data_IF_758263490046
#
_entry.id   IF_758263490046
#
_cell.length_a   1.000
_cell.length_b   1.000
_cell.length_c   1.000
_cell.angle_alpha   90.00
_cell.angle_beta   90.00
_cell.angle_gamma   90.00
#
_symmetry.space_group_name_H-M   'P 1'
#
loop_
_entity.id
_entity.type
_entity.pdbx_description
1 polymer ?
#
# COMPACT_ATOMS: atom_id res chain seq x y z
N UNK A 1 -64.67 -32.38 10.97
CA UNK A 1 -64.72 -31.36 10.38
C UNK A 1 -64.31 -30.00 10.82
N UNK A 2 -65.03 -29.74 12.11
CA UNK A 2 -64.16 -28.69 12.53
C UNK A 2 -63.11 -28.60 13.43
N UNK A 3 -62.22 -29.41 14.04
CA UNK A 3 -61.10 -29.68 14.00
C UNK A 3 -59.98 -29.88 12.63
N UNK A 4 -60.16 -30.25 11.94
CA UNK A 4 -59.20 -29.93 10.25
C UNK A 4 -59.96 -28.05 10.18
N UNK A 5 -60.56 -27.85 10.20
CA UNK A 5 -60.18 -25.73 10.12
C UNK A 5 -60.29 -25.41 11.14
N UNK A 6 -59.69 -25.94 12.14
CA UNK A 6 -59.05 -24.95 13.48
C UNK A 6 -57.72 -25.39 13.44
N UNK A 7 -57.13 -26.27 13.32
CA UNK A 7 -55.64 -26.62 12.34
C UNK A 7 -55.41 -25.94 11.05
N UNK A 8 -56.08 -25.44 10.51
CA UNK A 8 -56.30 -24.68 9.02
C UNK A 8 -55.76 -23.27 9.95
N UNK A 9 -56.74 -22.72 10.06
CA UNK A 9 -56.80 -21.67 10.92
C UNK A 9 -55.66 -20.99 11.99
N UNK A 10 -55.15 -21.81 12.82
CA UNK A 10 -53.29 -21.85 13.66
C UNK A 10 -52.68 -21.78 12.41
N UNK A 11 -52.23 -22.56 11.16
CA UNK A 11 -51.39 -22.91 10.06
C UNK A 11 -51.07 -21.32 9.67
N UNK A 12 -52.68 -20.50 9.15
CA UNK A 12 -52.46 -19.68 8.09
C UNK A 12 -52.15 -18.42 9.69
N UNK A 13 -52.13 -18.40 10.40
CA UNK A 13 -51.75 -17.37 11.35
C UNK A 13 -50.38 -17.47 11.55
N UNK A 14 -50.05 -18.82 12.16
CA UNK A 14 -48.67 -18.98 11.97
C UNK A 14 -47.41 -18.30 11.50
N UNK A 15 -48.32 -18.92 9.60
CA UNK A 15 -47.96 -18.80 8.68
C UNK A 15 -47.52 -17.11 8.22
N UNK A 16 -48.64 -16.09 8.47
CA UNK A 16 -48.49 -15.07 8.43
C UNK A 16 -47.45 -14.12 9.56
N UNK A 17 -47.74 -14.84 10.60
CA UNK A 17 -46.40 -13.77 11.82
C UNK A 17 -45.18 -14.24 11.40
N UNK A 18 -44.70 -15.92 11.09
CA UNK A 18 -43.85 -16.43 9.94
C UNK A 18 -43.15 -15.00 8.79
N UNK A 19 -44.18 -14.80 8.54
CA UNK A 19 -43.85 -14.05 7.07
C UNK A 19 -43.88 -12.75 7.73
N UNK A 20 -44.24 -11.89 8.37
CA UNK A 20 -44.27 -10.89 9.06
C UNK A 20 -42.93 -10.84 9.79
N UNK A 21 -42.60 -11.44 10.63
CA UNK A 21 -41.19 -11.39 10.99
C UNK A 21 -40.30 -11.32 10.07
N UNK A 22 -40.54 -12.14 9.06
CA UNK A 22 -39.00 -12.27 7.95
C UNK A 22 -39.24 -10.82 7.29
N UNK A 23 -40.29 -10.40 6.77
CA UNK A 23 -40.29 -8.87 6.59
C UNK A 23 -39.89 -8.21 7.29
N UNK A 24 -40.36 -7.57 8.41
CA UNK A 24 -39.70 -6.76 9.79
C UNK A 24 -38.21 -7.15 9.71
N UNK A 25 -37.22 -8.19 9.69
CA UNK A 25 -36.03 -8.69 9.39
C UNK A 25 -35.58 -7.64 8.22
N UNK A 26 -36.27 -7.86 7.02
CA UNK A 26 -35.56 -7.72 5.93
C UNK A 26 -35.64 -5.97 5.89
N UNK A 27 -36.58 -5.63 6.21
CA UNK A 27 -36.58 -4.06 6.38
C UNK A 27 -35.89 -3.59 7.24
N UNK A 28 -35.72 -3.99 8.67
CA UNK A 28 -34.88 -3.59 9.83
C UNK A 28 -33.38 -3.82 9.32
N UNK A 29 -32.73 -4.39 8.25
CA UNK A 29 -31.72 -4.86 7.97
C UNK A 29 -31.50 -4.35 6.64
N UNK A 30 -32.34 -3.85 5.66
CA UNK A 30 -31.99 -3.51 4.26
C UNK A 30 -31.28 -2.27 4.30
N UNK A 31 -30.53 -1.33 5.27
CA UNK A 31 -28.93 -0.45 5.13
C UNK A 31 -28.63 -1.01 5.75
N UNK A 32 -28.15 -1.89 6.32
CA UNK A 32 -27.44 -2.26 7.52
C UNK A 32 -26.64 -3.74 7.16
N UNK A 33 -25.41 -4.05 7.42
CA UNK A 33 -24.22 -5.04 7.84
C UNK A 33 -25.67 -6.22 8.51
N UNK A 34 -25.70 -7.27 8.11
CA UNK A 34 -25.61 -8.51 8.65
C UNK A 34 -25.71 -8.45 10.37
N UNK A 35 -26.69 -9.11 11.29
CA UNK A 35 -25.87 -9.30 12.34
C UNK A 35 -24.96 -10.40 12.52
N UNK A 36 -23.96 -10.42 13.23
CA UNK A 36 -22.90 -11.14 13.37
C UNK A 36 -21.64 -11.52 12.46
N UNK A 37 -21.64 -10.50 11.97
CA UNK A 37 -20.40 -10.06 11.04
C UNK A 37 -19.63 -8.94 11.64
N UNK A 38 -18.25 -9.70 11.44
CA UNK A 38 -17.49 -8.94 12.27
C UNK A 38 -16.12 -8.94 10.91
N UNK A 39 -15.36 -8.00 11.24
CA UNK A 39 -14.00 -7.44 10.55
C UNK A 39 -12.80 -7.94 11.56
N UNK A 40 -12.27 -8.71 11.56
CA UNK A 40 -11.19 -9.47 12.31
C UNK A 40 -11.78 -9.37 13.59
N UNK A 41 -11.11 -8.39 14.88
CA UNK A 41 -11.78 -8.18 16.46
C UNK A 41 -12.88 -7.23 16.19
N UNK A 42 -13.00 -6.40 15.23
CA UNK A 42 -14.33 -5.60 15.01
C UNK A 42 -15.62 -6.08 14.37
N UNK A 43 -16.20 -5.95 15.55
CA UNK A 43 -17.58 -6.11 15.12
C UNK A 43 -18.46 -5.17 14.24
N UNK A 44 -19.00 -5.53 13.23
CA UNK A 44 -19.16 -4.94 12.47
C UNK A 44 -21.28 -5.18 12.11
N UNK A 45 -21.69 -6.09 12.80
CA UNK A 45 -22.60 -6.03 12.41
C UNK A 45 -23.92 -5.51 12.87
N UNK A 46 -24.80 -5.23 12.13
CA UNK A 46 -26.19 -4.38 12.44
C UNK A 46 -25.72 -2.70 12.65
N UNK A 47 -24.72 -2.68 12.03
CA UNK A 47 -23.92 -1.12 11.78
C UNK A 47 -24.64 -0.93 10.41
N UNK A 48 -25.14 0.39 9.69
CA UNK A 48 -25.00 0.71 8.33
C UNK A 48 -23.93 0.88 8.02
N UNK A 49 -23.14 1.07 6.34
CA UNK A 49 -22.01 1.25 6.30
C UNK A 49 -21.34 2.33 6.60
N UNK A 50 -21.72 3.34 7.05
CA UNK A 50 -21.09 4.63 7.29
C UNK A 50 -20.51 4.25 8.91
N UNK A 51 -21.52 3.90 9.92
CA UNK A 51 -20.88 3.66 10.89
C UNK A 51 -20.25 2.47 11.36
N UNK A 52 -19.98 1.25 10.53
CA UNK A 52 -19.25 0.48 10.51
C UNK A 52 -17.65 1.20 9.76
N UNK A 53 -17.69 1.41 8.79
CA UNK A 53 -16.76 2.38 8.31
C UNK A 53 -15.66 3.62 8.82
N UNK A 54 -16.69 4.29 10.25
CA UNK A 54 -16.09 5.26 10.97
C UNK A 54 -15.67 3.98 11.72
N UNK A 55 -16.09 2.69 12.60
CA UNK A 55 -15.55 2.15 14.02
C UNK A 55 -14.49 1.03 13.36
N UNK A 56 -13.93 0.72 11.90
CA UNK A 56 -13.02 0.27 11.38
C UNK A 56 -11.77 1.28 11.41
N UNK A 57 -11.86 2.71 10.77
CA UNK A 57 -10.88 3.47 10.73
C UNK A 57 -10.52 3.80 12.38
N UNK A 58 -11.18 3.50 13.39
CA UNK A 58 -10.58 3.87 14.35
C UNK A 58 -9.66 3.01 14.91
N UNK A 59 -9.88 1.67 14.05
CA UNK A 59 -9.07 0.41 14.21
C UNK A 59 -8.17 0.40 13.49
N UNK A 60 -8.48 1.20 12.47
CA UNK A 60 -7.03 0.94 11.61
C UNK A 60 -5.86 2.17 12.26
N UNK A 61 -6.32 3.23 12.56
CA UNK A 61 -5.60 4.20 13.23
C UNK A 61 -4.98 3.71 14.26
N UNK A 62 -5.36 2.52 15.06
CA UNK A 62 -4.99 2.15 16.14
C UNK A 62 -3.63 1.03 15.53
N UNK A 63 -3.84 0.52 14.75
CA UNK A 63 -3.18 -0.58 14.08
C UNK A 63 -1.54 0.53 13.63
N UNK A 64 -2.07 1.68 12.47
CA UNK A 64 -1.65 2.65 11.96
C UNK A 64 -0.44 2.97 12.85
N UNK A 65 -0.66 3.69 13.67
CA UNK A 65 -0.23 4.47 14.95
C UNK A 65 0.65 4.06 15.95
N UNK A 66 0.48 2.24 15.96
CA UNK A 66 1.01 1.07 16.89
C UNK A 66 2.61 1.55 16.82
N UNK A 67 3.16 1.58 17.98
CA UNK A 67 4.67 1.94 17.72
C UNK A 67 5.58 0.39 17.18
N UNK A 68 6.64 0.63 16.22
CA UNK A 68 7.45 -0.31 15.86
C UNK A 68 8.71 0.07 16.09
N UNK A 69 9.56 -1.13 17.37
CA UNK A 69 11.10 -0.75 16.76
C UNK A 69 11.68 -2.12 15.67
N UNK A 70 11.96 -0.93 14.87
CA UNK A 70 12.53 -1.52 13.50
C UNK A 70 14.37 -1.34 13.59
N UNK A 71 14.95 -3.00 13.69
CA UNK A 71 16.36 -3.24 14.17
C UNK A 71 17.06 -3.79 13.02
N UNK A 72 18.43 -3.16 13.08
CA UNK A 72 18.93 -3.16 12.19
C UNK A 72 20.69 -3.94 12.65
N UNK A 73 21.32 -4.86 12.67
CA UNK A 73 22.19 -5.13 12.90
C UNK A 73 21.92 -4.79 15.01
N UNK A 74 23.18 -3.90 15.53
CA UNK A 74 22.78 -3.35 16.67
C UNK A 74 21.79 -2.10 16.56
N UNK A 75 21.38 -1.54 15.52
CA UNK A 75 21.29 -0.06 15.58
C UNK A 75 19.79 -0.14 15.42
N UNK A 76 18.82 0.83 16.23
CA UNK A 76 17.03 0.25 16.29
C UNK A 76 16.49 2.00 15.93
N UNK A 77 15.59 1.99 15.42
CA UNK A 77 14.37 3.12 14.99
C UNK A 77 12.94 2.98 15.24
N UNK A 78 12.66 3.70 16.22
CA UNK A 78 11.39 3.89 16.63
C UNK A 78 10.48 4.60 15.73
N UNK A 79 9.67 4.14 14.96
CA UNK A 79 8.75 4.41 14.15
C UNK A 79 7.14 3.96 14.17
N UNK A 80 6.39 3.86 13.16
CA UNK A 80 5.02 3.58 13.04
C UNK A 80 5.16 2.89 11.80
N UNK A 81 3.21 2.32 11.52
CA UNK A 81 3.10 2.02 10.32
C UNK A 81 3.09 3.14 9.23
N UNK A 82 2.03 4.07 9.78
CA UNK A 82 1.72 5.14 9.02
C UNK A 82 2.76 5.79 8.81
N UNK A 83 3.93 6.16 9.54
CA UNK A 83 5.22 6.94 8.82
C UNK A 83 5.89 6.23 8.14
N UNK A 84 6.26 4.47 8.13
CA UNK A 84 6.64 3.35 7.00
C UNK A 84 5.70 3.45 5.92
N UNK A 85 5.33 4.18 5.70
CA UNK A 85 4.05 4.05 4.44
C UNK A 85 3.27 3.33 4.07
N UNK A 86 2.92 2.57 5.52
CA UNK A 86 1.64 1.95 5.40
C UNK A 86 0.34 2.34 5.32
N UNK A 87 -0.94 1.64 4.64
CA UNK A 87 -2.15 2.58 4.19
C UNK A 87 -2.69 1.44 4.41
N UNK A 88 -4.16 1.43 4.58
CA UNK A 88 -5.66 0.68 5.07
C UNK A 88 -7.03 1.68 4.20
N UNK A 89 -7.51 0.74 2.93
CA UNK A 89 -8.62 0.81 2.85
C UNK A 89 -9.92 0.59 3.19
N UNK A 90 -11.03 1.72 4.61
CA UNK A 90 -11.28 0.53 5.13
C UNK A 90 -13.18 0.51 3.96
N UNK A 91 -13.15 1.53 2.83
CA UNK A 91 -14.49 1.08 2.10
C UNK A 91 -14.90 0.04 2.06
N UNK A 92 -13.43 -0.81 0.89
CA UNK A 92 -14.00 -2.00 0.27
C UNK A 92 -14.05 -3.23 1.06
N UNK A 93 -13.76 -3.14 2.70
CA UNK A 93 -13.71 -4.13 3.34
C UNK A 93 -15.61 -4.21 4.09
N UNK A 94 -15.94 -2.63 4.48
CA UNK A 94 -17.53 -2.52 4.51
C UNK A 94 -18.11 -2.94 3.47
N UNK A 95 -17.98 -2.62 2.39
CA UNK A 95 -18.81 -2.77 0.79
C UNK A 95 -18.87 -4.48 1.17
N UNK A 96 -17.58 -5.31 1.08
CA UNK A 96 -17.98 -6.42 1.37
C UNK A 96 -18.73 -6.83 2.36
N UNK A 97 -18.59 -6.82 3.29
CA UNK A 97 -19.61 -6.81 4.87
C UNK A 97 -21.07 -6.41 4.54
N UNK A 98 -21.10 -5.98 3.71
CA UNK A 98 -22.44 -4.66 3.58
C UNK A 98 -22.90 -6.19 2.27
N UNK A 99 -22.41 -6.56 1.57
CA UNK A 99 -23.09 -7.19 0.34
C UNK A 99 -23.47 -8.92 0.97
N UNK A 100 -22.67 -9.03 2.09
CA UNK A 100 -23.61 -10.29 2.93
C UNK A 100 -24.67 -10.53 3.00
N UNK A 101 -25.67 -11.63 2.85
CA UNK A 101 -26.87 -11.70 2.70
C UNK A 101 -27.43 -11.05 2.01
N UNK A 102 -27.05 -10.07 1.16
CA UNK A 102 -28.05 -9.11 -0.01
C UNK A 102 -27.98 -10.08 -1.61
N UNK A 103 -27.05 -10.97 -1.55
CA UNK A 103 -26.76 -11.59 -2.85
C UNK A 103 -27.85 -13.02 -2.99
N UNK A 104 -28.26 -13.35 -3.91
CA UNK A 104 -28.42 -14.82 -4.12
C UNK A 104 -30.36 -14.84 -4.09
N UNK A 105 -31.11 -15.55 -4.37
CA UNK A 105 -32.36 -16.16 -4.05
C UNK A 105 -32.41 -16.18 -2.41
N UNK A 106 -33.95 -15.46 -1.97
CA UNK A 106 -34.31 -14.99 -0.85
C UNK A 106 -34.10 -16.47 0.38
N UNK A 107 -33.94 -18.04 0.01
CA UNK A 107 -33.83 -18.68 1.03
C UNK A 107 -32.30 -18.75 1.22
N UNK A 108 -31.28 -18.54 0.19
CA UNK A 108 -30.21 -18.19 0.85
C UNK A 108 -30.05 -17.39 1.28
N UNK A 109 -30.12 -16.27 1.65
CA UNK A 109 -30.24 -15.43 1.94
C UNK A 109 -30.70 -15.31 3.93
N UNK A 110 -31.85 -16.20 3.98
CA UNK A 110 -32.45 -16.28 5.11
C UNK A 110 -31.11 -17.37 6.24
N UNK A 111 -30.71 -18.65 5.25
CA UNK A 111 -29.46 -19.08 5.34
C UNK A 111 -28.54 -18.28 5.79
N UNK A 112 -27.83 -17.38 5.12
CA UNK A 112 -27.18 -16.73 5.28
C UNK A 112 -26.86 -15.55 6.61
N UNK A 113 -28.55 -15.51 6.66
CA UNK A 113 -28.69 -14.64 7.92
C UNK A 113 -28.60 -15.50 9.42
N UNK A 114 -28.91 -16.48 8.81
CA UNK A 114 -29.37 -17.44 10.52
C UNK A 114 -27.71 -17.72 10.82
N UNK A 115 -27.20 -18.28 9.57
CA UNK A 115 -25.42 -18.31 10.11
C UNK A 115 -24.75 -17.44 10.66
N UNK A 116 -25.10 -15.99 10.17
CA UNK A 116 -24.57 -15.27 10.57
C UNK A 116 -24.43 -15.23 12.29
N UNK A 117 -26.28 -15.09 12.66
CA UNK A 117 -25.96 -15.03 13.49
C UNK A 117 -25.87 -15.90 14.72
N UNK A 118 -25.98 -17.35 14.13
CA UNK A 118 -25.61 -18.67 15.07
C UNK A 118 -23.81 -18.46 15.07
N UNK A 119 -23.39 -18.64 14.02
CA UNK A 119 -22.00 -18.87 13.86
C UNK A 119 -20.52 -17.20 14.15
N UNK A 120 -21.61 -16.35 13.99
CA UNK A 120 -20.55 -15.11 13.93
C UNK A 120 -19.12 -15.35 11.91
N UNK A 121 -19.91 -14.69 11.19
CA UNK A 121 -19.02 -14.68 9.86
C UNK A 121 -17.91 -13.43 10.70
N UNK A 122 -16.94 -13.89 10.03
CA UNK A 122 -15.47 -13.46 9.80
C UNK A 122 -14.92 -12.51 8.81
N UNK A 123 -14.81 -11.60 8.62
CA UNK A 123 -14.22 -11.53 7.04
C UNK A 123 -12.78 -10.71 7.43
N UNK A 124 -11.87 -11.57 6.56
CA UNK A 124 -10.53 -11.06 7.05
C UNK A 124 -10.31 -9.61 6.42
N UNK A 125 -9.17 -8.79 6.83
CA UNK A 125 -8.79 -7.54 6.59
C UNK A 125 -7.95 -7.69 5.40
N UNK A 126 -7.47 -7.95 3.71
CA UNK A 126 -6.65 -8.15 2.94
C UNK A 126 -6.02 -6.59 2.39
N UNK A 127 -6.23 -5.86 2.59
CA UNK A 127 -6.20 -4.35 1.70
C UNK A 127 -4.94 -3.75 2.36
N UNK A 128 -4.15 -4.21 2.93
CA UNK A 128 -2.73 -3.22 3.62
C UNK A 128 -1.82 -3.17 2.77
N UNK A 129 -1.50 -1.46 2.44
CA UNK A 129 -0.82 -1.23 1.20
C UNK A 129 0.68 -0.89 1.86
N UNK A 130 1.88 -0.82 1.45
CA UNK A 130 2.76 0.02 1.55
C UNK A 130 3.52 0.93 0.53
N UNK A 131 3.87 1.67 0.63
CA UNK A 131 4.71 2.85 0.20
C UNK A 131 6.31 2.23 0.28
N UNK A 132 6.90 1.87 -0.34
CA UNK A 132 8.18 1.38 0.14
C UNK A 132 9.44 2.48 -0.24
N UNK A 133 8.90 3.74 -0.53
CA UNK A 133 9.92 4.96 -1.25
C UNK A 133 9.65 6.00 -0.23
N UNK A 134 8.56 5.67 0.74
CA UNK A 134 8.40 6.12 1.96
C UNK A 134 9.23 5.66 2.84
N UNK A 135 9.01 4.07 3.19
CA UNK A 135 9.74 3.23 3.81
C UNK A 135 11.45 3.64 3.90
N UNK A 136 11.99 3.42 2.46
CA UNK A 136 13.44 3.87 2.28
C UNK A 136 13.65 5.00 2.99
N UNK A 137 13.00 6.39 2.79
CA UNK A 137 13.30 7.55 3.26
C UNK A 137 13.62 7.52 4.60
N UNK A 138 12.69 6.81 5.38
CA UNK A 138 12.33 6.87 6.91
C UNK A 138 13.61 5.75 7.35
N UNK A 139 13.83 4.81 6.67
CA UNK A 139 14.98 3.84 7.01
C UNK A 139 16.03 4.23 6.43
N UNK A 140 16.36 5.36 5.69
CA UNK A 140 17.77 5.43 5.25
C UNK A 140 18.52 5.80 6.90
N UNK A 141 18.21 6.67 7.72
CA UNK A 141 19.95 6.67 9.35
C UNK A 141 19.89 5.36 9.05
N UNK A 142 19.05 4.43 9.17
CA UNK A 142 19.12 3.55 10.23
C UNK A 142 19.52 2.03 8.81
N UNK A 143 20.02 2.20 7.63
CA UNK A 143 20.46 1.12 6.77
C UNK A 143 22.13 1.80 6.21
N UNK A 144 22.22 3.55 6.35
CA UNK A 144 23.32 3.94 6.03
C UNK A 144 24.88 3.19 6.58
N UNK A 145 25.00 2.78 7.63
CA UNK A 145 25.59 2.91 8.53
C UNK A 145 25.73 0.71 8.23
N UNK A 146 25.35 0.41 7.37
CA UNK A 146 25.23 -1.29 6.99
C UNK A 146 25.78 -0.98 5.80
N UNK A 147 26.43 -1.50 5.39
CA UNK A 147 27.38 -1.72 4.20
C UNK A 147 27.62 -0.62 3.34
N UNK A 148 28.18 -1.00 2.11
CA UNK A 148 28.35 -0.40 1.19
C UNK A 148 27.32 -0.24 0.27
N UNK A 149 26.74 1.25 -0.28
CA UNK A 149 25.98 1.04 -1.40
C UNK A 149 26.32 1.22 -2.59
N UNK A 150 25.80 0.29 -3.63
CA UNK A 150 25.82 -0.30 -4.95
C UNK A 150 26.38 1.02 -5.85
N UNK A 151 27.58 0.68 -6.42
CA UNK A 151 28.08 2.25 -6.97
C UNK A 151 27.90 1.82 -8.46
N UNK A 152 27.71 2.94 -9.26
CA UNK A 152 27.34 2.54 -10.22
C UNK A 152 28.84 2.62 -11.33
N UNK A 153 28.40 2.08 -12.21
CA UNK A 153 29.33 2.68 -13.23
C UNK A 153 29.53 3.17 -13.96
N UNK A 154 31.17 4.38 -14.11
CA UNK A 154 31.26 5.44 -15.41
C UNK A 154 32.07 5.80 -15.81
N UNK A 155 32.17 6.21 -16.87
CA UNK A 155 33.20 6.74 -17.82
C UNK A 155 33.64 8.12 -17.38
N UNK A 156 34.93 7.83 -17.17
CA UNK A 156 35.97 9.05 -16.83
C UNK A 156 36.80 9.36 -17.96
N UNK A 157 36.92 10.40 -18.27
CA UNK A 157 37.58 10.83 -19.56
C UNK A 157 38.88 11.77 -18.92
N UNK A 158 40.11 11.56 -18.52
CA UNK A 158 40.78 12.51 -18.54
C UNK A 158 41.64 13.60 -18.79
N UNK A 159 42.30 14.59 -18.30
CA UNK A 159 43.10 15.57 -19.26
C UNK A 159 44.08 15.09 -20.35
N UNK A 160 43.90 13.93 -20.17
CA UNK A 160 44.83 13.94 -22.20
C UNK A 160 43.43 12.72 -23.32
N UNK A 161 42.57 13.14 -22.74
CA UNK A 161 41.61 12.88 -23.58
C UNK A 161 41.62 11.02 -23.55
N UNK A 162 42.12 10.49 -22.71
CA UNK A 162 42.34 8.96 -22.41
C UNK A 162 40.72 8.28 -21.55
N UNK A 163 39.75 7.69 -22.02
CA UNK A 163 38.63 6.74 -21.17
C UNK A 163 39.05 5.65 -20.38
N UNK A 164 38.42 6.05 -19.11
CA UNK A 164 38.17 5.00 -18.16
C UNK A 164 37.84 4.49 -18.04
N UNK A 165 36.58 3.31 -17.58
CA UNK A 165 35.83 2.74 -17.04
C UNK A 165 35.91 2.08 -15.45
N UNK A 166 35.57 2.96 -14.51
CA UNK A 166 35.27 2.94 -13.53
C UNK A 166 34.12 2.00 -13.21
N UNK A 167 34.15 0.26 -12.76
CA UNK A 167 33.45 -0.35 -12.89
C UNK A 167 32.51 -0.72 -11.72
N UNK A 168 31.16 -0.83 -11.70
CA UNK A 168 30.40 -0.70 -10.91
C UNK A 168 30.56 -1.91 -10.00
N UNK A 169 30.11 -1.79 -8.97
CA UNK A 169 30.00 -2.42 -7.91
C UNK A 169 28.86 -2.69 -6.61
N UNK A 170 28.27 -4.19 -6.67
CA UNK A 170 27.04 -4.39 -5.95
C UNK A 170 27.25 -4.02 -4.60
N UNK A 171 26.29 -3.56 -4.44
CA UNK A 171 26.35 -3.04 -2.51
C UNK A 171 24.94 -3.71 -1.91
N UNK A 172 25.04 -3.34 -0.91
CA UNK A 172 23.37 -3.71 0.06
C UNK A 172 22.66 -2.65 0.44
N UNK A 173 21.47 -3.60 0.25
CA UNK A 173 20.00 -2.79 0.77
C UNK A 173 19.33 -4.02 1.33
N UNK A 174 18.65 -3.08 2.11
CA UNK A 174 17.38 -3.53 2.53
C UNK A 174 16.47 -4.49 2.05
N UNK A 175 16.20 -5.19 2.41
CA UNK A 175 15.17 -6.22 1.41
C UNK A 175 13.82 -5.77 2.38
N UNK A 176 13.50 -4.62 2.37
CA UNK A 176 11.68 -3.93 2.87
C UNK A 176 10.29 -5.28 2.43
N UNK A 177 10.67 -6.14 1.53
CA UNK A 177 9.70 -6.20 1.12
C UNK A 177 9.64 -7.87 2.10
N UNK A 178 10.62 -8.70 2.16
CA UNK A 178 11.09 -9.96 2.70
C UNK A 178 10.84 -9.22 4.73
N UNK A 179 11.04 -8.33 4.64
CA UNK A 179 11.40 -7.75 6.41
C UNK A 179 9.94 -7.14 6.73
N UNK A 180 9.35 -6.76 6.31
CA UNK A 180 7.93 -5.99 6.07
C UNK A 180 6.82 -7.10 6.41
N UNK A 181 6.93 -8.72 6.13
CA UNK A 181 5.80 -9.54 5.80
C UNK A 181 5.10 -9.59 7.30
N UNK A 182 5.42 -9.64 8.63
CA UNK A 182 4.89 -9.74 9.79
C UNK A 182 4.09 -8.39 10.16
N UNK A 183 4.09 -7.21 9.12
CA UNK A 183 3.90 -5.72 9.37
C UNK A 183 2.35 -5.45 8.64
N UNK A 184 2.44 -6.42 7.93
CA UNK A 184 1.12 -6.63 6.77
C UNK A 184 0.05 -7.32 7.84
N UNK A 185 0.23 -8.24 8.97
CA UNK A 185 -0.78 -8.86 9.74
C UNK A 185 -1.60 -7.79 10.41
N UNK A 186 -3.23 -7.77 10.37
CA UNK A 186 -4.08 -6.78 10.82
C UNK A 186 -4.83 -7.47 12.05
N UNK A 187 -3.68 -8.19 12.88
CA UNK A 187 -3.87 -8.68 14.17
C UNK A 187 -4.00 -8.36 15.61
N UNK A 188 -4.34 -8.58 16.63
CA UNK A 188 -3.70 -8.19 17.82
C UNK A 188 -3.48 -9.53 18.75
N UNK A 189 -2.31 -9.27 19.49
CA UNK A 189 -1.04 -7.60 19.57
C UNK A 189 -0.58 -7.67 17.93
N UNK A 190 -0.46 -6.12 17.86
CA UNK A 190 0.40 -5.74 16.75
C UNK A 190 1.62 -6.09 16.65
N UNK A 191 2.20 -6.63 15.59
CA UNK A 191 3.85 -6.59 15.29
C UNK A 191 4.45 -5.44 16.31
N UNK A 192 5.59 -5.55 17.07
CA UNK A 192 5.73 -4.28 17.54
C UNK A 192 7.18 -4.33 17.08
N UNK A 193 7.99 -5.25 16.61
CA UNK A 193 8.98 -5.23 16.49
C UNK A 193 10.13 -6.09 15.00
N UNK A 194 10.54 -5.36 14.27
CA UNK A 194 10.69 -6.14 13.03
C UNK A 194 12.39 -5.84 12.72
N UNK A 195 12.70 -6.89 12.57
CA UNK A 195 14.36 -6.83 11.97
C UNK A 195 14.17 -7.08 10.48
N UNK A 196 15.24 -5.93 9.82
CA UNK A 196 15.71 -5.90 8.50
C UNK A 196 16.56 -6.67 8.30
N UNK A 197 15.52 -7.51 6.95
CA UNK A 197 16.89 -8.27 6.27
C UNK A 197 17.59 -7.71 5.52
N UNK A 198 18.94 -7.69 4.85
CA UNK A 198 19.36 -7.14 3.57
C UNK A 198 19.93 -8.37 2.70
N UNK A 199 20.24 -7.78 1.24
CA UNK A 199 20.07 -8.65 0.33
C UNK A 199 21.54 -7.84 -0.54
N UNK A 200 21.77 -8.59 -1.31
CA UNK A 200 23.13 -7.87 -2.58
C UNK A 200 21.86 -7.07 -3.49
N UNK A 201 22.52 -6.03 -4.48
CA UNK A 201 21.69 -5.21 -5.25
C UNK A 201 22.67 -4.70 -6.22
N UNK A 202 22.82 -5.37 -7.39
CA UNK A 202 23.53 -4.75 -8.17
C UNK A 202 23.42 -3.20 -8.64
N UNK A 203 24.41 -2.11 -9.19
CA UNK A 203 24.20 -1.07 -9.39
C UNK A 203 23.40 -0.56 -10.24
N UNK A 204 22.67 0.33 -10.36
CA UNK A 204 21.65 0.74 -11.86
C UNK A 204 22.21 0.56 -12.95
N UNK A 205 23.94 1.29 -13.00
CA UNK A 205 24.49 1.23 -14.15
C UNK A 205 25.42 0.67 -13.78
N UNK A 206 25.57 -0.87 -15.14
CA UNK A 206 26.35 -2.29 -14.78
C UNK A 206 27.97 -1.78 -15.50
N UNK A 207 28.59 -1.80 -15.18
CA UNK A 207 30.55 -2.03 -16.02
C UNK A 207 29.73 -2.57 -17.52
N UNK A 208 28.92 -3.49 -17.44
CA UNK A 208 28.67 -3.96 -18.74
C UNK A 208 27.73 -3.14 -19.63
N UNK A 209 27.09 -2.18 -18.94
CA UNK A 209 26.12 -1.03 -19.87
C UNK A 209 27.02 -0.45 -20.16
N UNK A 210 28.66 0.51 -19.37
CA UNK A 210 28.88 1.31 -19.86
C UNK A 210 30.07 0.64 -20.92
N UNK A 211 30.53 0.02 -21.05
CA UNK A 211 31.35 -1.36 -22.02
C UNK A 211 30.46 -1.17 -23.27
N UNK A 212 29.02 -1.77 -23.06
CA UNK A 212 28.29 -1.71 -24.27
C UNK A 212 28.08 -0.36 -25.26
N UNK A 213 28.54 0.89 -24.68
CA UNK A 213 28.11 2.08 -25.23
C UNK A 213 29.43 2.40 -26.05
N UNK A 214 30.37 0.98 -26.25
CA UNK A 214 31.65 1.13 -27.31
C UNK A 214 32.14 2.86 -27.57
N UNK A 215 31.97 3.53 -26.15
CA UNK A 215 32.94 5.09 -26.01
C UNK A 215 34.28 4.77 -25.95
N UNK A 216 35.50 4.26 -27.01
CA UNK A 216 36.93 4.20 -27.22
C UNK A 216 37.62 5.60 -27.55
N UNK A 217 37.57 6.60 -27.39
CA UNK A 217 38.13 7.82 -27.55
C UNK A 217 37.52 8.94 -28.09
N UNK A 218 38.24 9.69 -27.97
CA UNK A 218 37.87 11.34 -28.69
C UNK A 218 37.86 11.29 -29.87
N UNK A 219 36.85 11.38 -31.07
CA UNK A 219 36.63 11.53 -32.18
C UNK A 219 36.60 12.86 -33.20
N UNK A 220 36.63 13.90 -32.32
CA UNK A 220 36.73 15.20 -32.60
C UNK A 220 36.41 16.04 -31.74
N UNK A 221 37.40 17.38 -31.32
CA UNK A 221 37.01 18.14 -30.34
C UNK A 221 37.18 19.52 -31.62
N UNK A 222 36.23 20.25 -31.34
CA UNK A 222 36.37 21.70 -32.18
C UNK A 222 36.20 22.79 -31.05
N UNK A 223 36.83 24.01 -31.34
CA UNK A 223 36.79 24.82 -29.99
C UNK A 223 36.10 26.38 -31.32
N UNK A 224 35.29 26.85 -30.65
CA UNK A 224 34.90 28.13 -31.76
C UNK A 224 35.19 29.74 -30.74
N UNK A 225 35.96 30.24 -31.16
CA UNK A 225 36.06 31.75 -30.37
C UNK A 225 35.00 32.37 -30.40
N UNK A 226 34.25 32.91 -29.60
CA UNK A 226 33.48 34.21 -29.78
C UNK A 226 34.10 35.55 -30.44
N UNK A 227 33.44 35.84 -31.87
CA UNK A 227 33.96 37.36 -31.85
C UNK A 227 33.55 38.10 -31.83
N UNK A 228 33.67 39.23 -30.83
CA UNK A 228 33.11 40.42 -30.49
C UNK A 228 32.70 41.14 -31.66
N UNK A 229 33.50 41.10 -32.96
CA UNK A 229 33.30 41.82 -34.17
C UNK A 229 32.23 41.38 -35.17
N UNK A 230 31.78 40.20 -34.91
CA UNK A 230 30.70 39.31 -35.43
C UNK A 230 29.39 40.16 -34.75
N UNK A 231 29.04 41.26 -35.43
CA UNK A 231 28.08 42.40 -34.55
C UNK A 231 26.57 41.27 -34.99
N UNK A 232 26.06 41.02 -35.61
CA UNK A 232 25.00 40.19 -35.76
C UNK A 232 24.94 38.78 -35.09
N UNK A 233 25.81 38.22 -35.10
CA UNK A 233 26.17 37.24 -34.02
C UNK A 233 26.19 37.59 -32.34
N UNK A 234 26.93 38.37 -31.99
CA UNK A 234 27.35 39.16 -30.52
C UNK A 234 25.91 39.57 -30.07
N UNK A 235 24.94 40.97 -31.18
CA UNK A 235 23.75 40.91 -30.86
C UNK A 235 22.94 40.18 -30.59
N UNK A 236 22.47 39.06 -31.42
CA UNK A 236 21.70 37.84 -31.46
C UNK A 236 22.21 37.24 -29.40
N UNK A 237 23.49 36.65 -29.64
CA UNK A 237 23.86 36.37 -27.87
C UNK A 237 23.35 37.73 -26.74
N UNK A 238 23.92 38.85 -27.55
CA UNK A 238 23.04 39.71 -26.39
C UNK A 238 21.93 39.77 -25.65
N UNK A 239 21.10 39.28 -26.98
CA UNK A 239 19.48 39.75 -26.80
C UNK A 239 19.04 38.42 -26.14
N UNK A 240 19.63 37.17 -26.62
CA UNK A 240 18.77 35.83 -25.88
C UNK A 240 19.72 35.87 -24.59
N UNK A 241 20.72 36.12 -23.68
CA UNK A 241 21.12 36.25 -22.73
C UNK A 241 19.86 37.35 -21.89
N UNK A 242 19.54 37.93 -22.23
CA UNK A 242 18.82 39.35 -21.83
C UNK A 242 17.36 38.69 -21.43
N UNK A 243 16.58 37.62 -22.59
CA UNK A 243 15.95 36.88 -22.28
C UNK A 243 15.37 36.36 -21.47
N UNK A 244 17.19 35.10 -21.00
CA UNK A 244 17.13 34.19 -20.38
C UNK A 244 17.28 34.98 -19.05
N UNK A 245 17.91 36.03 -18.55
CA UNK A 245 18.28 36.67 -16.98
C UNK A 245 17.00 37.52 -17.34
N UNK A 246 15.77 36.89 -16.32
CA UNK A 246 14.43 37.54 -16.21
C UNK A 246 14.97 38.49 -14.55
N UNK A 247 15.57 39.77 -14.88
CA UNK A 247 15.64 40.99 -14.32
C UNK A 247 14.97 41.84 -14.80
#
# INVERSE_FOLDING_TARGET
>A
MQKKLLLLGIAAVLLVVVVSGVSFLFLSYKDKILPGVRVEWIDVGGLTKEEARKKIELSQQEFLSAPIEVVAGENKLETTRAELGFSMDAEKVVDKCYLLGKSGSLIKRLDQFWNAYQHQIEVPYQEVKVDYSTAEKVLEPLTKSIGDQPQNARLVIDDRDQISIIPGKPGLTADLESSFVDLFSFNKPFTATVELQFREKEPEVTTEDVQAMGINGLLATYSTSFDASNINRSHNIAVASKALNNS
#
